data_IF_963797161638
#
_entry.id   IF_963797161638
#
_cell.length_a   1.000
_cell.length_b   1.000
_cell.length_c   1.000
_cell.angle_alpha   90.00
_cell.angle_beta   90.00
_cell.angle_gamma   90.00
#
_symmetry.space_group_name_H-M   'P 1'
#
loop_
_entity.id
_entity.type
_entity.pdbx_description
1 polymer ?
#
# COMPACT_ATOMS: atom_id res chain seq x y z
N UNK A 1 -24.01 -47.24 30.32
CA UNK A 1 -24.45 -46.03 31.05
C UNK A 1 -23.81 -45.08 30.06
N UNK A 2 -25.02 -44.10 29.55
CA UNK A 2 -24.76 -42.88 28.95
C UNK A 2 -24.56 -42.72 27.68
N UNK A 3 -25.39 -42.42 27.25
CA UNK A 3 -25.37 -41.83 25.53
C UNK A 3 -25.43 -40.22 25.90
N UNK A 4 -24.40 -39.66 24.68
CA UNK A 4 -24.79 -38.23 24.55
C UNK A 4 -24.84 -38.30 22.98
N UNK A 5 -25.86 -38.27 22.30
CA UNK A 5 -27.13 -37.07 21.68
C UNK A 5 -26.05 -36.08 21.01
N UNK A 6 -25.64 -35.11 19.96
CA UNK A 6 -26.24 -33.78 20.29
C UNK A 6 -25.54 -33.41 18.18
N UNK A 7 -27.06 -33.35 17.64
CA UNK A 7 -27.10 -32.68 16.54
C UNK A 7 -26.52 -32.11 15.63
N UNK A 8 -27.14 -32.37 14.14
CA UNK A 8 -26.80 -31.75 13.06
C UNK A 8 -27.03 -30.16 12.62
N UNK A 9 -26.28 -29.65 11.96
CA UNK A 9 -26.49 -28.61 11.60
C UNK A 9 -26.50 -28.18 9.94
N UNK A 10 -27.71 -28.77 9.11
CA UNK A 10 -28.34 -28.79 7.88
C UNK A 10 -28.06 -27.94 6.78
N UNK A 11 -26.90 -27.62 5.91
CA UNK A 11 -27.15 -26.68 4.88
C UNK A 11 -28.64 -25.95 4.59
N UNK A 12 -28.41 -24.48 4.43
CA UNK A 12 -29.44 -23.61 4.11
C UNK A 12 -28.85 -22.51 3.08
N UNK A 13 -29.94 -23.25 1.68
CA UNK A 13 -28.62 -22.83 -0.22
C UNK A 13 -30.16 -21.62 -0.18
N UNK A 14 -30.03 -20.88 -1.22
CA UNK A 14 -30.53 -19.96 -1.59
C UNK A 14 -31.05 -18.45 -1.45
N UNK A 15 -31.28 -17.72 -2.06
CA UNK A 15 -31.41 -17.16 -3.28
C UNK A 15 -30.71 -15.50 -3.46
N UNK A 16 -30.91 -15.44 -4.56
CA UNK A 16 -30.57 -14.42 -5.63
C UNK A 16 -31.65 -12.95 -5.31
N UNK A 17 -31.28 -11.77 -5.62
CA UNK A 17 -31.75 -10.82 -6.19
C UNK A 17 -31.01 -9.39 -6.20
N UNK A 18 -30.97 -8.49 -6.79
CA UNK A 18 -30.68 -7.33 -7.14
C UNK A 18 -29.71 -6.62 -8.60
N UNK A 19 -30.59 -6.48 -9.41
CA UNK A 19 -30.16 -5.94 -10.62
C UNK A 19 -29.86 -4.39 -10.05
N UNK A 20 -28.84 -3.57 -10.33
CA UNK A 20 -28.83 -2.17 -11.05
C UNK A 20 -27.08 -2.29 -11.33
N UNK A 21 -26.60 -2.13 -12.81
CA UNK A 21 -27.14 -0.86 -13.74
C UNK A 21 -26.62 -0.13 -13.82
N UNK A 22 -25.49 0.26 -14.25
CA UNK A 22 -24.69 1.64 -14.31
C UNK A 22 -23.17 1.11 -15.64
N UNK A 23 -23.78 1.81 -16.84
CA UNK A 23 -22.78 1.32 -17.91
C UNK A 23 -21.64 2.74 -17.85
N UNK A 24 -20.61 2.46 -18.30
CA UNK A 24 -19.85 3.69 -18.58
C UNK A 24 -19.06 3.48 -20.03
N UNK A 25 -19.19 4.10 -20.94
CA UNK A 25 -19.02 4.31 -21.88
C UNK A 25 -17.12 4.42 -22.22
N UNK A 26 -16.68 3.30 -23.47
CA UNK A 26 -15.65 2.82 -23.91
C UNK A 26 -15.52 4.09 -24.64
N UNK A 27 -14.94 5.06 -24.59
CA UNK A 27 -14.59 6.34 -25.97
C UNK A 27 -13.15 6.00 -26.79
N UNK A 28 -13.17 5.51 -26.99
CA UNK A 28 -11.76 5.38 -28.75
C UNK A 28 -11.70 6.40 -29.15
N UNK A 29 -10.57 7.87 -28.88
CA UNK A 29 -10.52 8.24 -30.15
C UNK A 29 -9.37 8.27 -30.70
N UNK A 30 -9.46 7.02 -32.14
CA UNK A 30 -8.21 7.33 -33.04
C UNK A 30 -8.35 8.82 -33.42
N UNK A 31 -6.65 9.05 -33.40
CA UNK A 31 -6.80 10.82 -34.32
C UNK A 31 -5.48 9.62 -34.93
N UNK A 32 -5.47 9.59 -36.27
CA UNK A 32 -4.53 9.91 -37.53
C UNK A 32 -4.06 11.15 -38.30
N UNK A 33 -2.53 11.50 -37.95
CA UNK A 33 -2.14 12.25 -38.54
C UNK A 33 -0.59 12.53 -38.50
N UNK A 34 -0.33 12.19 -39.85
CA UNK A 34 0.98 12.44 -40.74
C UNK A 34 1.58 13.43 -40.52
N UNK A 35 3.25 13.13 -40.73
CA UNK A 35 3.86 13.90 -41.17
C UNK A 35 4.35 15.61 -41.03
N UNK A 36 5.54 15.91 -40.84
CA UNK A 36 6.67 16.12 -41.86
C UNK A 36 7.87 16.68 -40.66
N UNK A 37 8.90 17.03 -41.29
CA UNK A 37 10.36 17.43 -41.03
C UNK A 37 10.02 18.92 -41.19
N UNK A 38 10.87 19.80 -39.87
CA UNK A 38 11.81 21.21 -40.15
C UNK A 38 12.39 20.88 -39.04
N UNK A 39 13.59 21.22 -39.09
CA UNK A 39 14.89 21.92 -38.61
C UNK A 39 14.61 23.51 -38.92
N UNK A 40 15.02 24.05 -37.80
CA UNK A 40 16.13 25.31 -38.00
C UNK A 40 17.48 24.87 -37.27
N UNK A 41 18.27 25.78 -38.18
CA UNK A 41 19.54 26.39 -37.96
C UNK A 41 20.24 27.15 -36.18
N UNK A 42 21.64 26.33 -36.41
CA UNK A 42 22.45 26.94 -35.32
C UNK A 42 22.54 28.70 -34.94
N UNK A 43 22.04 29.24 -33.85
CA UNK A 43 22.47 30.91 -34.06
C UNK A 43 23.58 30.43 -32.33
N UNK A 44 24.70 30.72 -32.59
CA UNK A 44 25.55 31.04 -31.71
C UNK A 44 25.14 32.29 -31.42
N UNK A 45 25.00 32.61 -29.99
CA UNK A 45 25.24 34.16 -29.52
C UNK A 45 25.95 33.81 -27.95
N UNK A 46 26.89 34.88 -27.70
CA UNK A 46 28.01 34.83 -26.92
C UNK A 46 27.42 35.28 -25.40
N UNK A 47 28.44 34.70 -24.93
CA UNK A 47 28.45 35.04 -23.15
C UNK A 47 27.56 36.15 -22.55
N UNK A 48 26.86 36.21 -21.39
CA UNK A 48 27.07 37.18 -20.39
C UNK A 48 26.96 36.82 -18.88
N UNK A 49 28.35 36.59 -18.35
CA UNK A 49 28.65 36.82 -16.86
C UNK A 49 27.86 37.35 -16.06
N UNK A 50 27.83 36.84 -15.11
CA UNK A 50 27.77 37.20 -13.31
C UNK A 50 26.67 37.96 -13.12
N UNK A 51 25.14 37.15 -12.17
CA UNK A 51 25.10 37.44 -11.12
C UNK A 51 24.39 36.51 -10.08
N UNK A 52 25.65 36.29 -9.02
CA UNK A 52 25.16 34.90 -7.90
C UNK A 52 23.42 35.71 -7.29
N UNK A 53 23.00 35.16 -7.88
CA UNK A 53 21.26 35.54 -7.17
C UNK A 53 21.30 34.54 -6.08
N UNK A 54 21.59 34.63 -4.67
CA UNK A 54 20.83 34.51 -3.69
C UNK A 54 20.45 32.69 -3.26
N UNK A 55 21.06 32.55 -2.81
CA UNK A 55 20.05 30.84 -1.85
C UNK A 55 18.62 31.32 -1.81
N UNK A 56 17.72 30.71 -2.74
CA UNK A 56 16.17 30.81 -2.08
C UNK A 56 15.91 29.67 -1.26
N UNK A 57 15.96 29.68 -0.36
CA UNK A 57 15.40 28.49 0.71
C UNK A 57 15.07 26.74 0.17
N UNK A 58 15.18 26.00 0.45
CA UNK A 58 14.60 24.67 0.43
C UNK A 58 13.26 25.13 1.71
N UNK A 59 12.39 25.12 0.61
CA UNK A 59 10.72 25.34 1.20
C UNK A 59 10.81 23.51 1.33
N UNK A 60 10.87 23.12 2.60
CA UNK A 60 10.17 21.37 2.50
C UNK A 60 8.71 21.60 1.96
N UNK A 61 8.52 20.85 1.06
CA UNK A 61 7.87 20.91 0.38
C UNK A 61 7.39 19.49 1.15
N UNK A 62 6.33 19.30 2.09
CA UNK A 62 5.62 18.48 2.65
C UNK A 62 5.18 17.56 1.53
N UNK A 63 5.36 16.41 1.18
CA UNK A 63 4.25 15.62 0.37
C UNK A 63 2.75 15.43 0.68
N UNK A 64 2.42 15.57 -0.54
CA UNK A 64 0.94 16.08 -0.35
C UNK A 64 0.66 14.56 0.39
N UNK A 65 -0.76 14.66 1.31
CA UNK A 65 -1.03 13.40 1.96
C UNK A 65 -1.78 12.42 0.81
N UNK A 66 -1.54 11.16 0.97
CA UNK A 66 -1.15 10.28 -0.02
C UNK A 66 -2.96 9.51 -0.27
N UNK A 67 -3.66 9.78 -1.47
CA UNK A 67 -5.13 9.20 -1.50
C UNK A 67 -5.76 8.49 -1.73
N UNK A 68 -4.15 7.32 -1.81
CA UNK A 68 -4.83 5.48 -1.83
C UNK A 68 -3.52 4.94 -0.95
N UNK A 69 -3.99 3.45 -0.46
CA UNK A 69 -3.10 3.35 0.46
C UNK A 69 -2.00 2.63 0.13
N UNK A 70 -2.43 2.30 -1.74
CA UNK A 70 -0.74 2.10 -2.15
C UNK A 70 0.00 3.02 -2.25
N UNK A 71 -0.42 4.37 -2.87
CA UNK A 71 0.62 5.75 -2.62
C UNK A 71 1.36 5.78 -0.98
N UNK A 72 0.54 5.44 -0.10
CA UNK A 72 0.87 5.71 1.49
C UNK A 72 2.39 4.53 1.30
N UNK A 73 1.96 3.25 0.78
CA UNK A 73 2.98 2.47 1.25
C UNK A 73 4.46 2.94 0.73
N UNK A 74 4.42 3.16 -0.80
CA UNK A 74 5.28 3.75 -1.36
C UNK A 74 5.78 5.03 -1.04
N UNK A 75 5.43 5.65 -0.67
CA UNK A 75 5.52 6.81 0.34
C UNK A 75 6.61 6.72 1.46
N UNK A 76 6.06 5.95 1.98
CA UNK A 76 6.84 5.45 3.25
C UNK A 76 7.71 4.37 3.43
N UNK A 77 8.16 3.41 2.62
CA UNK A 77 8.79 2.48 2.06
C UNK A 77 9.31 2.73 0.98
N UNK A 78 10.14 4.09 0.82
CA UNK A 78 10.53 4.43 -0.94
C UNK A 78 11.76 2.94 -1.31
N UNK A 79 12.89 2.89 -0.09
CA UNK A 79 13.69 1.89 -0.85
C UNK A 79 13.36 0.12 -0.70
N UNK A 80 12.19 -0.05 -0.79
CA UNK A 80 11.85 -1.53 -0.79
C UNK A 80 10.52 -1.85 -2.04
N UNK A 81 10.82 -2.66 -2.65
CA UNK A 81 9.93 -3.38 -3.38
C UNK A 81 8.81 -4.07 -2.72
N UNK A 82 7.64 -3.08 -3.32
CA UNK A 82 6.46 -3.04 -2.47
C UNK A 82 5.66 -4.46 -3.05
N UNK A 83 5.02 -5.24 -2.27
CA UNK A 83 4.33 -6.53 -2.92
C UNK A 83 3.09 -6.88 -2.55
N UNK A 84 2.73 -5.61 -1.34
CA UNK A 84 1.53 -5.58 -1.80
C UNK A 84 1.31 -4.88 -0.37
N UNK A 85 -0.99 -4.06 -0.33
CA UNK A 85 -0.90 -3.19 0.08
C UNK A 85 -2.24 -3.36 0.68
N UNK A 86 -2.85 -2.95 2.25
CA UNK A 86 -4.19 -3.13 2.38
C UNK A 86 -4.71 -1.40 3.24
N UNK A 87 -5.57 -1.46 3.61
CA UNK A 87 -6.27 -0.51 4.00
C UNK A 87 -6.22 -1.03 5.87
N UNK A 88 -6.16 -0.07 6.89
CA UNK A 88 -6.22 -0.71 8.44
C UNK A 88 -6.10 0.46 8.87
N UNK A 89 -6.65 0.24 10.04
CA UNK A 89 -6.68 1.55 11.53
C UNK A 89 -5.27 1.38 12.11
N UNK A 90 -5.35 2.22 13.44
CA UNK A 90 -4.06 2.03 14.25
C UNK A 90 -4.72 1.01 15.28
N UNK A 91 -5.79 0.81 15.78
CA UNK A 91 -6.42 -0.08 16.28
C UNK A 91 -5.99 -1.49 15.62
N UNK A 92 -6.83 -1.23 14.58
CA UNK A 92 -6.46 -2.84 13.58
C UNK A 92 -4.85 -3.15 14.23
N UNK A 93 -3.71 -2.19 13.74
CA UNK A 93 -2.41 -2.65 13.87
C UNK A 93 -2.10 -2.83 15.50
N UNK A 94 -2.48 -2.76 16.40
CA UNK A 94 -2.38 -2.51 17.89
C UNK A 94 -2.93 -3.88 18.24
N UNK A 95 -4.43 -4.65 17.45
CA UNK A 95 -4.73 -5.56 17.73
C UNK A 95 -3.76 -6.78 17.23
N UNK A 96 -2.87 -6.32 16.83
CA UNK A 96 -2.36 -7.28 15.31
C UNK A 96 -1.39 -8.68 16.32
N UNK A 97 -1.77 -9.53 15.87
CA UNK A 97 -1.13 -11.06 16.84
C UNK A 97 -0.43 -12.07 15.88
N UNK A 98 0.62 -12.35 16.33
CA UNK A 98 1.03 -13.86 15.38
C UNK A 98 1.72 -14.93 16.08
N UNK A 99 1.72 -15.97 16.09
CA UNK A 99 2.32 -17.36 15.91
C UNK A 99 1.52 -18.23 17.95
N UNK A 100 1.86 -19.07 18.19
CA UNK A 100 1.45 -19.79 19.09
C UNK A 100 1.78 -18.73 20.66
N UNK A 101 2.67 -18.20 21.12
CA UNK A 101 2.78 -17.06 22.17
C UNK A 101 1.92 -15.80 21.86
N UNK A 102 0.90 -15.69 20.67
CA UNK A 102 0.15 -14.71 20.60
C UNK A 102 0.88 -13.66 20.71
N UNK A 103 2.32 -13.29 20.22
CA UNK A 103 3.29 -12.49 20.16
C UNK A 103 1.96 -10.57 19.64
N UNK A 104 2.05 -9.87 19.98
CA UNK A 104 1.72 -8.76 20.19
C UNK A 104 2.75 -7.43 19.80
N UNK A 105 3.42 -7.71 18.45
CA UNK A 105 4.70 -6.36 18.33
C UNK A 105 3.96 -5.11 18.03
N UNK A 106 3.29 -4.60 17.55
CA UNK A 106 2.56 -3.40 17.77
C UNK A 106 1.02 -2.52 18.39
N UNK A 107 1.84 -3.57 19.28
CA UNK A 107 0.53 -3.21 20.80
C UNK A 107 0.95 -1.60 21.41
N UNK A 108 2.16 -1.09 21.21
CA UNK A 108 2.50 0.33 21.29
C UNK A 108 2.84 0.87 20.30
N UNK A 109 2.81 0.70 19.30
CA UNK A 109 2.78 1.24 18.02
C UNK A 109 1.73 2.18 18.09
N UNK A 110 2.86 3.51 17.22
CA UNK A 110 2.02 4.59 16.99
C UNK A 110 1.52 5.50 17.93
N UNK A 111 2.31 6.03 19.47
CA UNK A 111 2.07 6.52 20.46
C UNK A 111 1.23 7.59 20.38
N UNK A 112 -0.35 8.01 20.65
CA UNK A 112 -0.48 9.14 20.57
C UNK A 112 -1.45 9.28 19.38
N UNK A 113 -1.55 8.18 18.57
CA UNK A 113 -2.86 8.08 17.86
C UNK A 113 -3.81 7.21 17.94
N UNK A 114 -5.01 8.04 17.68
CA UNK A 114 -6.43 7.20 17.55
C UNK A 114 -6.42 6.27 17.05
N UNK A 115 -7.45 4.77 17.85
CA UNK A 115 -7.29 3.61 16.97
C UNK A 115 -8.20 3.51 15.76
N UNK A 116 -9.12 4.88 15.49
CA UNK A 116 -9.51 5.26 14.34
C UNK A 116 -8.75 5.23 12.94
N UNK A 117 -7.35 6.03 13.85
CA UNK A 117 -6.49 7.01 12.78
C UNK A 117 -6.41 5.96 11.63
N UNK A 118 -6.59 6.13 10.28
CA UNK A 118 -6.15 5.28 9.49
C UNK A 118 -4.93 5.44 8.36
N UNK A 119 -4.24 4.04 8.32
CA UNK A 119 -2.73 3.64 7.82
C UNK A 119 -3.11 2.76 7.07
N UNK A 120 -2.38 1.99 6.49
CA UNK A 120 -1.94 0.69 5.92
C UNK A 120 -1.28 -0.38 6.31
N UNK A 121 -1.66 -1.56 6.08
CA UNK A 121 -0.54 -2.71 5.79
C UNK A 121 0.62 -2.75 4.83
N UNK A 122 1.61 -2.89 4.58
CA UNK A 122 2.23 -2.98 3.60
C UNK A 122 3.41 -4.18 3.67
N UNK A 123 3.17 -4.57 2.87
CA UNK A 123 4.20 -6.37 2.31
C UNK A 123 5.23 -5.46 1.39
N UNK A 124 6.36 -5.74 1.89
CA UNK A 124 8.03 -5.56 0.92
C UNK A 124 8.70 -6.43 0.82
N UNK A 125 9.25 -6.70 -0.18
CA UNK A 125 10.36 -7.99 -0.54
C UNK A 125 11.55 -7.79 0.97
N UNK A 126 11.94 -9.02 1.19
CA UNK A 126 13.05 -8.93 2.34
C UNK A 126 14.46 -9.53 1.67
N UNK A 127 13.74 -10.72 1.03
CA UNK A 127 15.13 -11.91 0.26
C UNK A 127 14.04 -12.48 -0.75
N UNK A 128 14.77 -13.22 -1.63
CA UNK A 128 13.80 -14.03 -2.72
C UNK A 128 12.83 -14.57 -2.26
N UNK A 129 12.20 -15.18 -0.62
CA UNK A 129 11.91 -15.85 -0.36
C UNK A 129 11.27 -15.36 1.44
N UNK A 130 11.09 -14.13 1.05
CA UNK A 130 11.05 -13.26 2.54
C UNK A 130 9.77 -12.32 1.77
N UNK A 131 9.05 -12.49 3.34
CA UNK A 131 7.96 -10.62 2.77
C UNK A 131 8.25 -10.14 4.46
N UNK A 132 8.25 -8.63 4.76
CA UNK A 132 8.34 -7.42 5.88
C UNK A 132 7.50 -7.55 5.47
N UNK A 133 5.93 -7.40 6.60
CA UNK A 133 5.38 -6.49 6.79
C UNK A 133 5.23 -5.62 7.39
N UNK A 134 4.94 -4.32 7.10
CA UNK A 134 4.99 -3.18 8.13
C UNK A 134 3.24 -2.10 8.30
N UNK A 135 3.09 -1.88 9.55
CA UNK A 135 2.15 -0.88 9.38
C UNK A 135 2.94 0.34 9.19
N UNK A 136 1.81 1.15 8.53
CA UNK A 136 2.34 3.00 8.21
C UNK A 136 1.07 3.23 8.17
N UNK A 137 1.44 4.70 8.99
CA UNK A 137 0.33 5.78 9.03
C UNK A 137 1.06 7.28 8.52
N UNK A 138 0.33 7.70 7.50
CA UNK A 138 0.78 8.75 6.95
C UNK A 138 1.37 10.04 8.02
N UNK A 139 2.77 10.36 7.75
CA UNK A 139 3.66 11.09 8.57
C UNK A 139 4.21 10.84 10.08
N UNK A 140 3.78 9.34 10.01
CA UNK A 140 4.50 8.47 11.26
C UNK A 140 5.60 7.79 10.24
N UNK A 141 6.54 7.16 11.72
CA UNK A 141 7.54 5.98 11.33
C UNK A 141 6.90 4.73 11.25
N UNK A 142 7.07 3.89 9.87
CA UNK A 142 6.57 2.71 9.45
C UNK A 142 6.82 1.74 10.84
N UNK A 143 6.16 1.00 11.28
CA UNK A 143 6.28 -0.34 12.61
C UNK A 143 6.22 -1.38 11.93
N UNK A 144 7.77 -2.03 11.89
CA UNK A 144 7.28 -3.25 11.63
C UNK A 144 6.79 -4.62 12.28
N UNK A 145 5.74 -5.42 11.33
CA UNK A 145 5.13 -6.22 12.49
C UNK A 145 5.66 -7.18 12.21
N UNK A 146 6.33 -8.26 11.25
CA UNK A 146 6.76 -9.78 11.48
C UNK A 146 7.58 -9.29 9.43
N UNK A 147 8.50 -10.57 9.67
CA UNK A 147 9.05 -10.93 8.19
C UNK A 147 8.58 -12.42 8.37
N UNK A 148 7.92 -12.81 7.33
CA UNK A 148 7.88 -14.00 6.93
C UNK A 148 8.71 -14.78 5.99
N UNK A 149 9.44 -16.16 6.56
CA UNK A 149 10.26 -16.58 5.24
C UNK A 149 9.79 -18.44 4.81
N UNK A 150 9.83 -18.27 4.34
CA UNK A 150 9.09 -19.73 3.06
C UNK A 150 9.02 -19.32 1.19
N UNK A 151 8.77 -21.17 1.27
CA UNK A 151 8.35 -20.61 0.19
C UNK A 151 6.85 -20.21 -0.61
N UNK A 152 6.83 -19.38 -1.43
CA UNK A 152 5.57 -18.67 -1.72
C UNK A 152 6.02 -17.16 -1.22
N UNK A 153 6.58 -17.14 -0.03
CA UNK A 153 7.04 -15.66 0.34
C UNK A 153 8.42 -14.68 -0.94
N UNK A 154 8.07 -13.45 -0.71
CA UNK A 154 8.60 -12.64 -1.55
C UNK A 154 7.89 -12.42 -3.16
N UNK A 155 6.95 -13.36 -3.02
CA UNK A 155 6.01 -12.74 -4.52
C UNK A 155 5.15 -11.94 -4.79
N UNK A 156 4.92 -11.11 -5.74
CA UNK A 156 3.43 -10.14 -6.05
C UNK A 156 2.73 -10.44 -5.01
N UNK A 157 1.96 -9.82 -4.15
CA UNK A 157 0.29 -9.87 -3.71
C UNK A 157 -0.55 -8.77 -3.90
N UNK A 158 -0.01 -7.62 -4.42
CA UNK A 158 -1.01 -7.06 -5.15
C UNK A 158 -2.27 -6.27 -3.54
N UNK A 159 -3.52 -6.01 -4.01
CA UNK A 159 -4.18 -5.26 -2.38
C UNK A 159 -4.22 -6.94 -1.61
N UNK A 160 -4.23 -6.60 -0.18
CA UNK A 160 -4.76 -7.52 1.05
C UNK A 160 -5.34 -6.65 1.44
N UNK A 161 -6.19 -7.50 2.54
CA UNK A 161 -6.91 -7.48 3.79
C UNK A 161 -6.28 -6.68 5.35
N UNK A 162 -4.99 -7.70 5.41
CA UNK A 162 -3.90 -7.55 6.06
C UNK A 162 -2.83 -8.70 6.01
N UNK A 163 -1.94 -8.56 6.73
CA UNK A 163 -0.42 -9.24 6.95
C UNK A 163 -1.08 -10.78 7.36
N UNK A 164 -0.45 -11.75 6.84
CA UNK A 164 -0.72 -13.15 6.75
C UNK A 164 -0.26 -13.78 8.30
N UNK A 165 -1.19 -14.63 8.44
CA UNK A 165 -1.58 -15.09 9.80
C UNK A 165 -0.68 -16.08 10.06
N UNK A 166 0.48 -15.94 10.62
CA UNK A 166 1.18 -17.41 10.70
C UNK A 166 0.77 -18.04 11.67
N UNK A 167 0.38 -19.30 11.92
CA UNK A 167 -0.20 -19.87 12.90
C UNK A 167 1.62 -20.05 14.03
#
# INVERSE_FOLDING_TARGET
MDAVRTRAVGLGLAACLGLAGCSFASESVAGDGSSSAAAPTSTATTATAGTPATAAGTTSSRPASPTTVRGLCAQALPDRTLLGWGAATVGDFRAYRYGASNNQPLAKAFPNADDAEAGGWCATRAAKQATTWWAVVYDRRPRRAITVVGPGEGKHLGRVSGPQVVP
#
